data_IF_588155647507
#
_entry.id   IF_588155647507
#
_cell.length_a   1.000
_cell.length_b   1.000
_cell.length_c   1.000
_cell.angle_alpha   90.00
_cell.angle_beta   90.00
_cell.angle_gamma   90.00
#
_symmetry.space_group_name_H-M   'P 1'
#
loop_
_entity.id
_entity.type
_entity.pdbx_description
1 polymer ?
#
# COMPACT_ATOMS: atom_id res chain seq x y z
N UNK A 1 34.86 -29.32 19.03
CA UNK A 1 35.17 -29.44 17.51
C UNK A 1 33.62 -29.03 17.30
N UNK A 2 33.75 -27.71 15.99
CA UNK A 2 32.91 -27.04 15.66
C UNK A 2 33.12 -26.89 13.86
N UNK A 3 32.44 -27.61 13.51
CA UNK A 3 32.34 -27.71 11.71
C UNK A 3 31.56 -26.41 11.14
N UNK A 4 32.34 -25.66 11.21
CA UNK A 4 32.05 -24.77 10.54
C UNK A 4 31.76 -24.87 9.17
N UNK A 5 30.59 -25.39 8.30
CA UNK A 5 30.20 -25.26 6.93
C UNK A 5 30.53 -24.13 6.64
N UNK A 6 31.02 -24.29 4.90
CA UNK A 6 31.06 -23.09 4.36
C UNK A 6 29.53 -23.21 3.05
N UNK A 7 29.32 -21.54 3.89
CA UNK A 7 28.08 -21.68 3.03
C UNK A 7 28.55 -21.47 1.42
N UNK A 8 28.72 -22.05 0.52
CA UNK A 8 29.04 -21.02 -1.31
C UNK A 8 27.74 -20.39 -1.66
N UNK A 9 28.42 -19.06 -1.77
CA UNK A 9 27.06 -18.35 -2.89
C UNK A 9 27.52 -18.37 -3.86
N UNK A 10 27.07 -19.58 -4.94
CA UNK A 10 26.96 -19.80 -6.48
C UNK A 10 26.37 -18.47 -6.84
N UNK A 11 26.82 -17.28 -7.53
CA UNK A 11 26.75 -16.39 -8.24
C UNK A 11 26.97 -17.16 -9.93
N UNK A 12 25.23 -17.40 -10.38
CA UNK A 12 25.62 -17.83 -12.01
C UNK A 12 24.74 -16.40 -12.56
N UNK A 13 25.97 -15.66 -13.46
CA UNK A 13 24.94 -15.12 -14.52
C UNK A 13 24.75 -15.45 -15.78
N UNK A 14 24.04 -15.53 -16.12
CA UNK A 14 23.69 -15.64 -18.01
C UNK A 14 22.01 -15.78 -18.36
N UNK A 15 21.84 -14.65 -19.25
CA UNK A 15 20.36 -13.96 -20.00
C UNK A 15 20.00 -15.90 -20.18
N UNK A 16 19.21 -16.23 -20.53
CA UNK A 16 18.00 -16.19 -21.44
C UNK A 16 16.93 -17.30 -20.85
N UNK A 17 15.42 -16.71 -21.69
CA UNK A 17 14.25 -17.65 -21.21
C UNK A 17 13.98 -18.93 -20.55
N UNK A 18 13.87 -18.39 -19.01
CA UNK A 18 13.63 -19.29 -17.86
C UNK A 18 12.58 -19.70 -17.23
N UNK A 19 12.15 -21.34 -18.13
CA UNK A 19 11.40 -21.76 -17.85
C UNK A 19 11.96 -22.35 -16.44
N UNK A 20 11.39 -22.15 -15.15
CA UNK A 20 12.13 -22.73 -13.88
C UNK A 20 12.38 -23.83 -13.69
N UNK A 21 13.67 -24.17 -13.54
CA UNK A 21 14.26 -25.54 -12.56
C UNK A 21 13.95 -26.14 -11.41
N UNK A 22 13.77 -24.64 -10.94
CA UNK A 22 13.74 -24.99 -9.50
C UNK A 22 12.29 -24.53 -8.85
N UNK A 23 11.87 -25.88 -7.77
CA UNK A 23 10.54 -25.47 -7.02
C UNK A 23 10.82 -24.37 -6.16
N UNK A 24 9.44 -24.13 -6.30
CA UNK A 24 9.30 -22.20 -5.60
C UNK A 24 8.49 -22.81 -4.23
N UNK A 25 8.93 -22.11 -3.07
CA UNK A 25 8.19 -22.73 -1.65
C UNK A 25 6.93 -22.35 -1.94
N UNK A 26 6.32 -22.78 -1.66
CA UNK A 26 4.28 -23.18 -1.36
C UNK A 26 4.11 -21.45 -0.60
N UNK A 27 4.98 -21.24 0.49
CA UNK A 27 4.57 -20.28 1.42
C UNK A 27 5.36 -19.13 1.71
N UNK A 28 6.48 -19.04 0.89
CA UNK A 28 8.07 -18.38 1.14
C UNK A 28 8.27 -17.41 -0.20
N UNK A 29 7.92 -17.93 -1.52
CA UNK A 29 7.86 -18.10 -2.73
C UNK A 29 6.87 -16.77 -3.23
N UNK A 30 7.25 -15.22 -2.75
CA UNK A 30 6.17 -14.42 -3.10
C UNK A 30 6.01 -13.82 -4.39
N UNK A 31 4.74 -12.87 -4.92
CA UNK A 31 4.18 -12.87 -5.53
C UNK A 31 4.03 -11.38 -5.89
N UNK A 32 5.00 -10.71 -6.54
CA UNK A 32 5.08 -9.49 -6.88
C UNK A 32 4.15 -8.57 -7.87
N UNK A 33 3.79 -7.01 -7.55
CA UNK A 33 2.97 -6.17 -8.58
C UNK A 33 4.01 -5.22 -8.72
N UNK A 34 4.01 -5.00 -9.92
CA UNK A 34 4.77 -3.10 -10.40
C UNK A 34 3.67 -2.51 -10.81
N UNK A 35 3.52 -1.59 -10.31
CA UNK A 35 2.82 -0.40 -10.28
C UNK A 35 3.54 0.81 -10.86
N UNK A 36 2.95 1.78 -11.82
CA UNK A 36 3.39 3.15 -12.43
C UNK A 36 2.56 4.36 -11.77
N UNK A 37 3.18 5.04 -10.79
CA UNK A 37 2.43 6.22 -10.03
C UNK A 37 3.60 7.31 -10.75
N UNK A 38 2.91 8.14 -11.64
CA UNK A 38 2.99 9.18 -12.27
C UNK A 38 4.16 9.05 -13.10
N UNK A 39 5.62 9.11 -12.63
CA UNK A 39 6.74 8.25 -13.31
C UNK A 39 7.78 7.46 -12.15
N UNK A 40 7.09 7.05 -11.65
CA UNK A 40 7.48 6.23 -10.39
C UNK A 40 7.04 4.67 -10.48
N UNK A 41 7.72 4.06 -10.51
CA UNK A 41 7.55 2.23 -10.51
C UNK A 41 7.98 1.92 -8.74
N UNK A 42 6.85 0.99 -8.69
CA UNK A 42 6.52 0.94 -7.28
C UNK A 42 6.87 -0.77 -7.40
N UNK A 43 7.32 -1.70 -7.54
CA UNK A 43 7.89 -3.02 -7.14
C UNK A 43 7.03 -3.73 -5.41
N UNK A 44 5.88 -3.91 -5.43
CA UNK A 44 5.67 -4.08 -4.22
C UNK A 44 5.07 -5.87 -4.11
N UNK A 45 5.06 -6.40 -2.57
CA UNK A 45 3.96 -7.69 -2.70
C UNK A 45 2.97 -7.45 -3.10
N UNK A 46 1.72 -8.54 -3.82
CA UNK A 46 0.84 -8.81 -4.26
C UNK A 46 -0.05 -8.50 -3.23
N UNK A 47 0.06 -9.76 -2.73
CA UNK A 47 -0.87 -10.11 -0.99
C UNK A 47 -1.39 -9.05 -0.21
N UNK A 48 -0.56 -8.44 0.47
CA UNK A 48 -1.29 -7.14 1.44
C UNK A 48 -1.84 -6.68 0.59
N UNK A 49 -2.23 -5.82 -0.92
CA UNK A 49 -2.91 -5.21 -1.49
C UNK A 49 -4.21 -5.82 -1.68
N UNK A 50 -4.33 -7.16 -2.19
CA UNK A 50 -5.41 -8.01 -1.91
C UNK A 50 -6.12 -8.02 -0.85
N UNK A 51 -5.57 -8.39 0.03
CA UNK A 51 -6.16 -8.71 1.57
C UNK A 51 -6.73 -7.28 1.85
N UNK A 52 -5.93 -6.36 1.65
CA UNK A 52 -6.56 -5.26 2.54
C UNK A 52 -7.73 -4.01 1.62
N UNK A 53 -7.57 -4.53 0.43
CA UNK A 53 -8.08 -3.14 -0.96
C UNK A 53 -8.97 -4.27 -1.60
N UNK A 54 -10.59 -3.74 -1.66
CA UNK A 54 -11.31 -4.71 -2.17
C UNK A 54 -11.45 -4.31 -4.29
N UNK A 55 -10.92 -3.28 -4.22
CA UNK A 55 -10.82 -2.75 -6.05
C UNK A 55 -9.41 -3.77 -6.54
N UNK A 56 -8.17 -3.94 -5.88
CA UNK A 56 -7.09 -4.76 -5.98
C UNK A 56 -7.53 -6.08 -6.25
N UNK A 57 -8.38 -6.44 -4.83
CA UNK A 57 -8.69 -8.11 -4.72
C UNK A 57 -9.70 -8.37 -6.06
N UNK A 58 -10.57 -7.40 -6.35
CA UNK A 58 -11.61 -7.80 -7.76
C UNK A 58 -10.87 -7.81 -9.24
N UNK A 59 -9.65 -6.62 -9.45
CA UNK A 59 -9.28 -6.35 -10.23
C UNK A 59 -8.21 -7.94 -10.58
N UNK A 60 -7.56 -8.63 -9.79
CA UNK A 60 -6.55 -9.80 -9.78
C UNK A 60 -7.75 -11.16 -9.84
N UNK A 61 -9.36 -10.79 -9.56
CA UNK A 61 -10.00 -11.99 -9.98
C UNK A 61 -10.06 -11.53 -11.51
N UNK A 62 -10.18 -11.00 -12.29
CA UNK A 62 -10.60 -10.66 -13.80
C UNK A 62 -10.06 -11.62 -14.52
N UNK A 63 -10.92 -12.01 -16.02
CA UNK A 63 -10.16 -13.14 -15.99
C UNK A 63 -9.16 -12.10 -17.48
N UNK A 64 -7.83 -12.88 -17.79
CA UNK A 64 -6.79 -11.95 -17.86
C UNK A 64 -6.72 -12.48 -19.57
N UNK A 65 -6.61 -11.41 -20.50
CA UNK A 65 -6.29 -12.07 -21.92
C UNK A 65 -5.58 -13.55 -21.76
N UNK A 66 -5.92 -14.64 -23.18
CA UNK A 66 -5.43 -15.76 -23.00
C UNK A 66 -4.00 -15.61 -23.83
N UNK A 67 -3.80 -13.81 -24.61
CA UNK A 67 -2.35 -13.85 -25.88
C UNK A 67 -1.64 -12.68 -25.69
N UNK A 68 -1.82 -12.26 -24.12
CA UNK A 68 -1.51 -10.79 -23.65
C UNK A 68 -0.83 -11.01 -22.49
N UNK A 69 0.36 -10.23 -22.33
CA UNK A 69 1.21 -10.34 -21.43
C UNK A 69 0.39 -9.90 -20.00
N UNK A 70 0.56 -10.19 -18.99
CA UNK A 70 -0.34 -9.44 -18.05
C UNK A 70 0.38 -8.63 -17.27
N UNK A 71 -0.16 -7.65 -16.89
CA UNK A 71 0.11 -6.21 -16.68
C UNK A 71 0.68 -5.95 -15.45
N UNK A 72 1.42 -5.34 -14.83
CA UNK A 72 1.76 -5.57 -13.72
C UNK A 72 2.95 -6.81 -13.21
N UNK A 73 3.28 -7.42 -13.90
CA UNK A 73 3.97 -8.96 -13.83
C UNK A 73 5.56 -8.29 -14.36
N UNK A 74 6.08 -7.47 -14.61
CA UNK A 74 6.72 -6.81 -15.02
C UNK A 74 7.44 -5.00 -15.31
N UNK A 75 8.64 -4.62 -15.48
CA UNK A 75 9.19 -3.06 -15.54
C UNK A 75 8.32 -2.66 -16.82
N UNK A 76 8.26 -3.58 -17.87
CA UNK A 76 7.89 -3.24 -19.22
C UNK A 76 6.17 -2.85 -19.15
N UNK A 77 5.38 -3.58 -18.69
CA UNK A 77 3.98 -3.66 -18.61
C UNK A 77 3.16 -3.32 -17.21
N UNK A 78 3.62 -2.22 -16.38
CA UNK A 78 3.48 -1.88 -15.50
C UNK A 78 1.88 -1.77 -15.15
N UNK A 79 1.21 -2.28 -13.90
CA UNK A 79 -0.27 -1.44 -13.65
C UNK A 79 0.18 0.39 -13.69
N UNK A 80 -0.88 0.85 -14.35
CA UNK A 80 -1.06 2.53 -14.37
C UNK A 80 -1.97 2.90 -13.07
N UNK A 81 -1.32 3.87 -11.87
CA UNK A 81 -2.60 4.49 -11.34
C UNK A 81 -2.43 6.21 -12.18
N UNK A 82 -3.65 6.15 -12.43
CA UNK A 82 -4.12 7.53 -12.48
C UNK A 82 -4.74 8.23 -11.53
N UNK A 83 -4.18 9.83 -11.59
CA UNK A 83 -4.82 10.65 -10.44
C UNK A 83 -4.49 10.75 -8.87
N UNK A 84 -3.44 10.36 -8.85
CA UNK A 84 -2.91 10.25 -7.75
C UNK A 84 -1.39 10.58 -7.25
N UNK A 85 -1.13 11.31 -6.25
CA UNK A 85 0.73 11.62 -6.69
C UNK A 85 1.44 10.39 -6.27
N UNK A 86 2.75 10.08 -6.42
CA UNK A 86 3.60 9.32 -6.25
C UNK A 86 3.89 9.04 -4.88
N UNK A 87 3.91 10.25 -3.69
CA UNK A 87 4.03 10.94 -2.31
C UNK A 87 2.65 10.12 -1.79
N UNK A 88 1.15 10.42 -2.27
CA UNK A 88 0.58 9.60 -1.94
C UNK A 88 0.61 8.44 -1.60
N UNK A 89 0.88 7.83 -2.98
CA UNK A 89 0.66 6.43 -2.88
C UNK A 89 1.88 5.57 -2.31
N UNK A 90 2.91 6.17 -1.90
CA UNK A 90 4.15 6.04 -0.91
C UNK A 90 3.71 6.17 0.63
N UNK A 91 2.94 6.68 1.10
CA UNK A 91 2.30 6.56 2.17
C UNK A 91 1.01 5.90 2.55
N UNK A 92 0.52 5.58 1.57
CA UNK A 92 -0.62 4.37 1.32
C UNK A 92 0.25 3.01 1.57
N UNK A 93 1.23 2.87 0.73
CA UNK A 93 2.25 1.42 1.06
C UNK A 93 2.72 1.45 2.40
N UNK A 94 3.07 2.63 2.66
CA UNK A 94 4.11 2.39 3.99
C UNK A 94 3.35 2.13 5.34
N UNK A 95 1.62 2.91 5.16
CA UNK A 95 0.84 2.54 6.43
C UNK A 95 0.41 0.72 6.25
N UNK A 96 0.15 0.26 4.83
CA UNK A 96 0.08 -1.14 4.63
C UNK A 96 0.94 -1.96 5.27
N UNK A 97 2.59 -1.61 4.46
CA UNK A 97 3.50 -2.67 4.64
C UNK A 97 4.42 -2.85 6.38
N UNK A 98 3.90 -1.47 7.06
CA UNK A 98 4.47 -1.28 8.35
C UNK A 98 3.22 -2.06 9.39
N UNK A 99 2.20 -2.12 8.91
CA UNK A 99 1.24 -2.64 9.54
C UNK A 99 1.50 -4.69 9.74
N UNK A 100 2.25 -5.03 8.58
CA UNK A 100 2.29 -6.70 8.62
C UNK A 100 3.33 -6.71 9.29
N UNK A 101 4.98 -6.07 8.70
CA UNK A 101 6.12 -6.69 8.84
C UNK A 101 6.58 -6.29 10.41
N UNK A 102 5.34 -5.19 11.05
CA UNK A 102 6.37 -4.53 12.42
C UNK A 102 7.34 -3.79 12.09
N UNK A 103 7.40 -2.39 13.08
CA UNK A 103 8.01 -1.65 13.60
C UNK A 103 9.54 -1.55 12.34
N UNK A 104 9.82 -1.49 11.02
CA UNK A 104 10.63 -0.81 10.32
C UNK A 104 10.38 0.83 10.13
N UNK A 105 11.43 1.25 11.12
CA UNK A 105 11.19 2.93 11.54
C UNK A 105 11.25 3.84 10.17
N UNK A 106 11.53 2.92 8.89
CA UNK A 106 11.74 3.72 7.71
C UNK A 106 10.43 3.71 7.14
N UNK A 107 8.94 3.08 7.66
CA UNK A 107 7.65 2.73 7.13
C UNK A 107 6.75 3.84 8.10
N UNK A 108 7.41 4.30 8.94
CA UNK A 108 6.24 4.92 9.88
C UNK A 108 6.17 6.46 9.75
N UNK A 109 4.52 6.36 9.41
CA UNK A 109 3.92 7.90 9.30
C UNK A 109 3.81 8.75 10.81
N UNK A 110 4.60 10.00 10.31
CA UNK A 110 4.13 10.99 11.73
C UNK A 110 3.61 12.34 10.96
N UNK A 111 3.49 12.89 9.98
CA UNK A 111 2.61 13.75 9.77
C UNK A 111 1.42 13.62 9.65
N UNK A 112 0.56 14.69 9.73
CA UNK A 112 -0.92 14.66 9.48
C UNK A 112 -0.76 14.83 7.89
N UNK A 113 -0.31 15.11 6.74
CA UNK A 113 -0.80 15.20 5.46
C UNK A 113 -0.62 13.89 4.75
N UNK A 114 0.32 13.10 5.37
CA UNK A 114 0.47 11.63 5.26
C UNK A 114 -0.76 10.98 5.57
N UNK A 115 -1.46 10.80 6.40
CA UNK A 115 -2.46 10.01 7.06
C UNK A 115 -3.35 10.82 6.89
N UNK A 116 -3.77 11.97 5.67
CA UNK A 116 -4.73 12.53 4.92
C UNK A 116 -4.15 12.14 3.08
N UNK A 117 -3.29 11.48 3.27
CA UNK A 117 -3.04 10.71 1.93
C UNK A 117 -3.76 9.11 1.79
N UNK A 118 -3.12 8.39 2.70
CA UNK A 118 -3.72 6.98 3.71
C UNK A 118 -5.48 7.40 3.55
N UNK A 119 -6.04 8.71 4.60
CA UNK A 119 -7.12 8.34 4.23
C UNK A 119 -7.83 8.43 3.05
N UNK A 120 -7.35 8.73 2.16
CA UNK A 120 -7.54 9.38 0.66
C UNK A 120 -7.63 7.79 0.11
N UNK A 121 -6.63 7.47 -0.38
CA UNK A 121 -6.54 6.61 -1.01
C UNK A 121 -6.94 5.08 -0.38
N UNK A 122 -6.62 4.97 0.83
CA UNK A 122 -7.73 3.68 1.42
C UNK A 122 -9.24 3.74 1.48
N UNK A 123 -9.78 5.31 1.29
CA UNK A 123 -11.40 5.47 0.93
C UNK A 123 -11.80 4.95 -0.84
N UNK A 124 -10.27 6.16 -1.53
CA UNK A 124 -10.87 5.65 -2.72
C UNK A 124 -10.38 3.94 -3.26
N UNK A 125 -9.55 3.21 -2.48
CA UNK A 125 -9.56 1.61 -2.79
C UNK A 125 -9.95 0.79 -1.89
N UNK A 126 -11.24 1.44 -1.29
CA UNK A 126 -11.79 0.48 -0.17
C UNK A 126 -11.01 -0.47 0.62
N UNK A 127 -9.83 0.24 0.97
CA UNK A 127 -8.98 -0.39 1.99
C UNK A 127 -9.63 -0.27 3.30
N UNK A 128 -10.64 -1.01 4.00
CA UNK A 128 -11.53 -1.11 5.59
C UNK A 128 -10.73 -0.65 6.69
N UNK A 129 -9.58 -1.14 6.62
CA UNK A 129 -8.81 -1.37 8.00
C UNK A 129 -7.58 0.00 8.05
N UNK A 130 -7.28 -0.09 6.70
CA UNK A 130 -6.00 1.11 6.54
C UNK A 130 -7.25 2.53 6.65
N UNK A 131 -7.91 2.53 6.29
CA UNK A 131 -9.09 3.68 5.98
C UNK A 131 -9.31 3.84 8.28
N UNK A 132 -9.85 2.70 8.64
CA UNK A 132 -10.51 2.76 9.79
C UNK A 132 -8.89 3.57 10.72
N UNK A 133 -7.79 2.94 10.43
CA UNK A 133 -6.38 3.36 11.37
C UNK A 133 -6.45 4.81 11.05
N UNK A 134 -6.08 5.46 9.67
CA UNK A 134 -6.37 6.74 9.58
C UNK A 134 -7.29 7.56 10.44
N UNK A 135 -8.47 7.40 9.87
CA UNK A 135 -9.24 7.72 11.15
C UNK A 135 -9.24 8.28 12.16
N UNK A 136 -8.82 6.95 12.79
CA UNK A 136 -8.05 6.64 14.43
C UNK A 136 -7.08 7.76 14.65
N UNK A 137 -5.85 7.65 13.87
CA UNK A 137 -4.76 8.52 14.10
C UNK A 137 -5.16 9.95 13.98
N UNK A 138 -5.77 10.47 12.98
CA UNK A 138 -6.24 11.77 12.54
C UNK A 138 -7.22 12.44 13.72
N UNK A 139 -7.98 11.58 14.04
CA UNK A 139 -8.98 12.14 15.21
C UNK A 139 -8.19 11.99 16.66
N UNK A 140 -7.04 11.62 17.10
CA UNK A 140 -6.30 11.85 17.82
C UNK A 140 -5.46 12.96 18.27
N UNK A 141 -5.12 13.06 19.09
CA UNK A 141 -4.27 14.25 19.72
C UNK A 141 -2.46 14.46 18.91
N UNK A 142 -2.55 13.24 18.12
CA UNK A 142 -1.21 12.95 17.25
C UNK A 142 -1.23 14.28 16.22
N UNK A 143 -2.46 14.10 15.54
CA UNK A 143 -2.90 15.20 14.38
C UNK A 143 -2.98 16.37 15.07
N UNK A 144 -2.38 17.34 13.94
CA UNK A 144 -2.66 18.84 14.18
C UNK A 144 -3.90 19.19 13.14
N UNK A 145 -4.82 18.79 13.27
CA UNK A 145 -6.02 18.77 12.64
C UNK A 145 -6.24 20.18 13.40
N UNK A 146 -7.31 20.92 12.64
CA UNK A 146 -7.89 22.30 13.46
C UNK A 146 -9.54 21.76 13.41
N UNK A 147 -10.60 22.11 13.80
CA UNK A 147 -12.41 21.92 13.54
C UNK A 147 -12.37 22.04 12.44
N UNK A 148 -12.35 23.53 11.46
CA UNK A 148 -12.54 23.53 10.33
C UNK A 148 -11.74 22.13 9.05
N UNK A 149 -10.85 21.58 9.60
CA UNK A 149 -10.22 21.06 8.44
C UNK A 149 -11.03 19.55 9.03
N UNK A 150 -11.13 19.11 10.12
CA UNK A 150 -11.65 18.06 10.35
C UNK A 150 -13.95 18.25 9.93
N UNK A 151 -13.84 19.15 10.31
CA UNK A 151 -15.54 18.95 9.39
C UNK A 151 -15.25 19.06 7.94
N UNK A 152 -14.36 19.81 6.90
CA UNK A 152 -13.86 19.54 5.92
C UNK A 152 -13.78 17.84 5.30
N UNK A 153 -12.88 17.16 6.07
CA UNK A 153 -12.06 16.54 5.76
C UNK A 153 -13.40 15.28 6.19
N UNK A 154 -14.43 15.50 6.98
CA UNK A 154 -15.07 14.81 7.89
C UNK A 154 -16.37 14.47 6.59
N UNK A 155 -16.80 15.79 5.87
CA UNK A 155 -17.98 16.12 5.01
C UNK A 155 -17.39 15.42 3.66
N UNK A 156 -15.61 15.56 3.41
CA UNK A 156 -15.52 14.93 2.15
C UNK A 156 -15.50 13.09 2.48
N UNK A 157 -15.19 12.90 3.39
CA UNK A 157 -14.69 11.30 3.45
C UNK A 157 -15.90 10.22 4.46
N UNK A 158 -17.04 11.06 4.48
CA UNK A 158 -17.98 10.63 5.66
C UNK A 158 -17.69 9.92 6.83
N UNK A 159 -17.00 10.83 7.48
CA UNK A 159 -16.70 10.83 8.48
C UNK A 159 -17.64 11.55 9.68
N UNK A 160 -18.55 10.60 10.29
CA UNK A 160 -20.00 10.89 10.52
C UNK A 160 -19.44 11.51 12.47
N UNK A 161 -18.73 10.97 12.81
CA UNK A 161 -18.22 10.90 14.31
C UNK A 161 -17.24 12.50 14.58
N UNK A 162 -16.90 13.19 13.50
CA UNK A 162 -16.41 14.06 13.47
C UNK A 162 -17.02 15.57 13.28
N UNK A 163 -18.17 15.38 12.69
CA UNK A 163 -19.07 16.31 12.63
C UNK A 163 -18.92 17.01 13.77
N UNK A 164 -20.44 16.26 14.47
CA UNK A 164 -20.97 17.06 15.54
C UNK A 164 -20.09 17.83 16.36
N UNK A 165 -18.76 17.21 16.98
CA UNK A 165 -18.47 17.59 18.00
C UNK A 165 -17.07 18.75 17.64
N UNK A 166 -16.51 18.80 16.17
CA UNK A 166 -16.20 19.55 15.49
C UNK A 166 -16.90 21.04 15.11
N UNK A 167 -18.21 20.80 15.01
CA UNK A 167 -18.83 22.02 14.89
C UNK A 167 -19.00 23.05 15.95
N UNK A 168 -19.42 21.81 17.29
CA UNK A 168 -19.53 22.62 18.49
C UNK A 168 -18.38 23.02 18.96
N UNK A 169 -16.92 22.81 18.56
CA UNK A 169 -15.94 23.76 18.90
C UNK A 169 -15.87 24.94 18.25
N UNK A 170 -16.14 24.94 17.06
CA UNK A 170 -16.46 26.42 15.98
C UNK A 170 -17.14 27.61 16.64
N UNK A 171 -18.18 26.78 17.56
CA UNK A 171 -19.05 27.98 17.74
C UNK A 171 -19.25 28.70 19.10
N UNK A 172 -17.96 28.11 19.87
CA UNK A 172 -16.95 28.64 20.95
C UNK A 172 -16.17 29.60 20.78
#
# INVERSE_FOLDING_TARGET
>A
MFFIGTVTIVLMADSTTTTSEYLKHPELYMETLVLLVENCLFKVPRKPLEEESVVFRDMFRLPQPKNEMIEGRDDTRPVVLHGISKDEFECLLKALLCRQHGQNKGLVLHFTSQWISVLKLSTMWECTSLRTAAISWLGSSSATLGDVEKVALAMQYDIKGWLLPSLLALAQ
#
